data_IF_911834215814
#
_entry.id   IF_911834215814
#
_cell.length_a   1.000
_cell.length_b   1.000
_cell.length_c   1.000
_cell.angle_alpha   90.00
_cell.angle_beta   90.00
_cell.angle_gamma   90.00
#
_symmetry.space_group_name_H-M   'P 1'
#
loop_
_entity.id
_entity.type
_entity.pdbx_description
1 polymer ?
#
# COMPACT_ATOMS: atom_id res chain seq x y z
N UNK A 1 97.74 8.58 -55.18
CA UNK A 1 98.66 7.89 -55.08
C UNK A 1 98.33 6.91 -53.87
N UNK A 2 97.67 5.81 -53.86
CA UNK A 2 97.59 4.66 -54.53
C UNK A 2 99.09 3.40 -54.97
N UNK A 3 98.95 2.61 -53.97
CA UNK A 3 99.61 1.54 -53.59
C UNK A 3 100.27 2.41 -51.85
N UNK A 4 100.29 1.44 -50.93
CA UNK A 4 100.21 -0.42 -50.64
C UNK A 4 99.32 -0.69 -50.28
N UNK A 5 98.11 -2.01 -50.34
CA UNK A 5 97.89 -2.99 -49.96
C UNK A 5 99.12 -3.93 -50.14
N UNK A 6 99.51 -4.67 -49.45
CA UNK A 6 100.30 -5.80 -49.86
C UNK A 6 101.13 -5.73 -48.39
N UNK A 7 100.92 -5.34 -47.10
CA UNK A 7 101.65 -6.35 -45.95
C UNK A 7 100.51 -6.11 -44.74
N UNK A 8 99.37 -6.64 -45.08
CA UNK A 8 98.22 -7.24 -43.98
C UNK A 8 98.11 -8.65 -44.00
N UNK A 9 98.91 -9.67 -44.83
CA UNK A 9 98.84 -11.22 -44.67
C UNK A 9 99.69 -11.31 -43.99
N UNK A 10 100.97 -11.49 -43.89
CA UNK A 10 101.70 -11.83 -42.72
C UNK A 10 101.94 -11.73 -41.47
N UNK A 11 101.37 -10.41 -40.95
CA UNK A 11 100.62 -10.16 -39.35
C UNK A 11 99.34 -10.98 -38.69
N UNK A 12 98.65 -11.57 -39.63
CA UNK A 12 97.51 -12.47 -39.11
C UNK A 12 97.65 -13.81 -38.77
N UNK A 13 98.83 -14.37 -39.17
CA UNK A 13 99.17 -15.70 -38.93
C UNK A 13 100.10 -16.21 -37.45
N UNK A 14 100.18 -14.73 -36.52
CA UNK A 14 101.27 -14.61 -35.43
C UNK A 14 100.04 -14.54 -34.06
N UNK A 15 98.94 -14.10 -34.07
CA UNK A 15 97.57 -14.22 -33.18
C UNK A 15 96.60 -15.14 -33.10
N UNK A 16 97.40 -16.50 -33.69
CA UNK A 16 96.36 -17.37 -34.15
C UNK A 16 96.76 -18.45 -32.40
N UNK A 17 97.90 -17.76 -31.97
CA UNK A 17 98.74 -19.08 -30.90
C UNK A 17 98.34 -18.47 -29.31
N UNK A 18 97.35 -17.58 -29.10
CA UNK A 18 97.32 -16.93 -27.62
C UNK A 18 95.92 -17.61 -27.22
N UNK A 19 95.58 -18.51 -27.28
CA UNK A 19 94.65 -18.88 -27.26
C UNK A 19 94.20 -20.45 -26.42
N UNK A 20 95.23 -20.64 -25.64
CA UNK A 20 95.39 -21.66 -24.55
C UNK A 20 96.05 -21.47 -23.37
N UNK A 21 95.51 -20.73 -22.80
CA UNK A 21 95.59 -20.65 -21.06
C UNK A 21 94.53 -20.94 -20.65
N UNK A 22 94.56 -22.44 -20.10
CA UNK A 22 93.98 -23.44 -19.36
C UNK A 22 94.25 -22.75 -18.07
N UNK A 23 92.86 -21.84 -17.60
CA UNK A 23 92.70 -21.45 -16.25
C UNK A 23 91.32 -22.11 -15.95
N UNK A 24 90.59 -23.12 -15.15
CA UNK A 24 89.87 -23.18 -14.44
C UNK A 24 88.92 -22.21 -14.32
N UNK A 25 87.61 -22.54 -15.34
CA UNK A 25 86.40 -22.27 -14.16
C UNK A 25 86.54 -23.27 -12.92
N UNK A 26 86.61 -22.06 -12.19
CA UNK A 26 86.76 -22.24 -10.48
C UNK A 26 84.72 -22.92 -10.66
N UNK A 27 84.58 -24.40 -10.25
CA UNK A 27 82.96 -24.51 -9.65
C UNK A 27 83.09 -23.86 -8.52
N UNK A 28 81.74 -22.80 -8.48
CA UNK A 28 81.29 -22.19 -7.34
C UNK A 28 81.77 -23.16 -6.26
N UNK A 29 81.93 -22.40 -4.76
CA UNK A 29 82.72 -22.92 -3.96
C UNK A 29 81.05 -23.22 -3.23
N UNK A 30 81.23 -25.02 -2.66
CA UNK A 30 80.33 -25.61 -2.03
C UNK A 30 79.16 -24.66 -1.10
N UNK A 31 80.16 -23.60 -0.78
CA UNK A 31 79.55 -22.69 0.05
C UNK A 31 78.48 -21.62 -0.37
N UNK A 32 79.19 -21.28 -2.11
CA UNK A 32 77.93 -20.36 -2.57
C UNK A 32 76.73 -21.01 -3.44
N UNK A 33 77.29 -22.25 -3.83
CA UNK A 33 76.07 -22.96 -4.44
C UNK A 33 74.55 -23.63 -2.96
N UNK A 34 75.42 -23.75 -1.92
CA UNK A 34 74.91 -23.48 -0.54
C UNK A 34 74.22 -22.14 -0.67
N UNK A 35 74.32 -21.42 -0.92
CA UNK A 35 74.03 -19.33 -0.47
C UNK A 35 73.22 -19.45 -1.92
N UNK A 36 73.58 -19.78 -2.58
CA UNK A 36 72.38 -19.84 -4.19
C UNK A 36 70.67 -20.49 -3.88
N UNK A 37 71.38 -21.73 -3.27
CA UNK A 37 70.03 -22.99 -3.18
C UNK A 37 69.03 -22.60 -2.30
N UNK A 38 69.77 -21.44 -0.90
CA UNK A 38 69.19 -21.06 -0.25
C UNK A 38 68.71 -19.56 -0.11
N UNK A 39 69.17 -18.98 -1.20
CA UNK A 39 68.48 -17.87 -1.89
C UNK A 39 67.26 -18.28 -2.73
N UNK A 40 67.29 -18.91 -3.48
CA UNK A 40 66.29 -19.60 -4.37
C UNK A 40 65.27 -20.08 -3.55
N UNK A 41 65.44 -20.77 -2.61
CA UNK A 41 64.43 -21.72 -1.59
C UNK A 41 64.03 -20.04 -1.19
N UNK A 42 64.66 -19.62 -0.41
CA UNK A 42 64.03 -18.59 0.57
C UNK A 42 62.89 -17.32 -0.58
N UNK A 43 63.42 -17.32 -1.83
CA UNK A 43 62.38 -16.23 -2.92
C UNK A 43 61.07 -17.27 -3.39
N UNK A 44 61.66 -18.72 -3.19
CA UNK A 44 60.02 -19.35 -3.60
C UNK A 44 59.03 -19.90 -2.26
N UNK A 45 59.86 -19.19 -1.04
CA UNK A 45 58.72 -19.13 0.40
C UNK A 45 58.38 -17.99 -0.19
N UNK A 46 58.95 -16.92 -0.49
CA UNK A 46 58.31 -15.44 -0.24
C UNK A 46 57.01 -15.23 -0.95
N UNK A 47 57.64 -16.01 -2.69
CA UNK A 47 56.43 -16.24 -3.76
C UNK A 47 55.15 -16.53 -3.44
N UNK A 48 55.11 -17.98 -2.56
CA UNK A 48 54.39 -18.90 -2.02
C UNK A 48 53.94 -17.80 -1.04
N UNK A 49 54.23 -17.35 -0.22
CA UNK A 49 53.39 -16.23 0.95
C UNK A 49 52.64 -15.25 0.31
N UNK A 50 53.22 -14.86 -0.51
CA UNK A 50 52.72 -13.27 -1.59
C UNK A 50 51.39 -14.32 -2.51
N UNK A 51 51.44 -14.80 -2.71
CA UNK A 51 50.42 -15.66 -3.41
C UNK A 51 49.38 -16.28 -2.51
N UNK A 52 49.83 -16.95 -1.39
CA UNK A 52 48.34 -17.08 -0.03
C UNK A 52 48.05 -15.59 0.30
N UNK A 53 48.93 -14.58 0.60
CA UNK A 53 47.83 -13.13 0.85
C UNK A 53 47.40 -12.74 -0.50
N UNK A 54 47.58 -12.78 -1.39
CA UNK A 54 46.64 -12.47 -2.80
C UNK A 54 45.26 -13.23 -2.91
N UNK A 55 45.68 -14.56 -2.59
CA UNK A 55 44.31 -15.86 -2.20
C UNK A 55 43.70 -15.52 -1.02
N UNK A 56 44.24 -15.16 -0.06
CA UNK A 56 43.51 -14.67 1.40
C UNK A 56 42.70 -13.06 0.95
N UNK A 57 43.34 -12.17 0.19
CA UNK A 57 42.38 -10.76 -0.16
C UNK A 57 41.93 -10.87 -0.92
N UNK A 58 41.64 -12.22 -2.17
CA UNK A 58 40.35 -12.00 -3.22
C UNK A 58 39.26 -12.72 -2.34
N UNK A 59 39.45 -13.98 -1.03
CA UNK A 59 38.53 -14.78 -0.58
C UNK A 59 38.10 -13.50 0.13
N UNK A 60 38.67 -12.92 0.97
CA UNK A 60 37.77 -11.90 1.57
C UNK A 60 37.09 -10.61 0.86
N UNK A 61 37.95 -10.45 0.01
CA UNK A 61 36.99 -9.72 -1.16
C UNK A 61 35.73 -10.06 -1.66
N UNK A 62 35.75 -11.21 -2.07
CA UNK A 62 34.77 -12.76 -2.55
C UNK A 62 33.41 -12.37 -1.42
N UNK A 63 34.03 -12.84 -0.32
CA UNK A 63 33.07 -12.79 0.80
C UNK A 63 32.36 -11.55 1.00
N UNK A 64 33.06 -10.11 1.49
CA UNK A 64 32.19 -9.03 1.29
C UNK A 64 31.55 -8.80 -0.02
N UNK A 65 31.67 -9.18 -1.06
CA UNK A 65 30.66 -8.81 -1.97
C UNK A 65 29.47 -9.35 -1.72
N UNK A 66 29.70 -11.02 -1.34
CA UNK A 66 28.77 -12.15 -1.38
C UNK A 66 27.84 -11.75 -0.01
N UNK A 67 28.29 -11.02 1.04
CA UNK A 67 27.47 -10.10 2.25
C UNK A 67 26.79 -9.30 1.73
N UNK A 68 27.81 -8.44 1.13
CA UNK A 68 26.94 -7.29 0.69
C UNK A 68 25.59 -7.33 -0.49
N UNK A 69 25.29 -8.94 -1.03
CA UNK A 69 24.83 -8.97 -2.50
C UNK A 69 23.64 -9.54 -1.36
N UNK A 70 23.96 -10.38 -0.61
CA UNK A 70 23.03 -10.97 0.57
C UNK A 70 22.08 -10.00 1.32
N UNK A 71 22.28 -9.18 1.90
CA UNK A 71 22.20 -7.62 3.04
C UNK A 71 21.40 -6.67 1.82
N UNK A 72 21.74 -7.02 0.79
CA UNK A 72 20.96 -6.06 -0.65
C UNK A 72 20.11 -6.67 -0.81
N UNK A 73 19.70 -7.62 -0.91
CA UNK A 73 18.34 -9.06 -1.22
C UNK A 73 17.82 -9.01 0.09
N UNK A 74 18.18 -9.01 1.37
CA UNK A 74 17.15 -9.11 2.43
C UNK A 74 16.50 -7.71 2.43
N UNK A 75 17.16 -6.53 2.38
CA UNK A 75 16.76 -5.13 2.47
C UNK A 75 15.67 -5.51 1.22
N UNK A 76 15.52 -5.44 -0.17
CA UNK A 76 14.92 -5.41 -1.09
C UNK A 76 13.57 -6.37 -0.65
N UNK A 77 14.02 -7.38 -0.36
CA UNK A 77 12.83 -8.10 0.36
C UNK A 77 11.82 -7.55 1.09
N UNK A 78 12.62 -7.00 2.55
CA UNK A 78 11.92 -6.26 3.49
C UNK A 78 11.17 -5.26 3.15
N UNK A 79 11.73 -4.68 1.83
CA UNK A 79 11.10 -3.33 1.52
C UNK A 79 9.66 -3.78 0.81
N UNK A 80 9.35 -4.86 0.09
CA UNK A 80 8.79 -5.66 -0.78
C UNK A 80 7.46 -6.26 0.22
N UNK A 81 7.93 -6.45 1.15
CA UNK A 81 6.88 -7.19 2.32
C UNK A 81 6.26 -5.79 2.57
N UNK A 82 7.15 -4.72 3.61
CA UNK A 82 6.28 -3.48 4.02
C UNK A 82 5.75 -2.90 3.26
N UNK A 83 5.92 -2.60 1.71
CA UNK A 83 5.31 -2.17 0.60
C UNK A 83 3.92 -3.20 0.37
N UNK A 84 3.86 -4.00 0.62
CA UNK A 84 2.69 -4.97 0.59
C UNK A 84 1.60 -5.17 1.49
N UNK A 85 2.50 -5.04 2.71
CA UNK A 85 1.59 -4.37 4.17
C UNK A 85 0.90 -3.63 4.18
N UNK A 86 1.52 -2.40 3.78
CA UNK A 86 0.93 -1.30 3.61
C UNK A 86 0.12 -0.67 2.50
N UNK A 87 -0.25 -1.84 1.47
CA UNK A 87 -0.78 -1.80 0.36
C UNK A 87 -2.15 -2.75 1.47
N UNK A 88 -2.07 -3.70 1.47
CA UNK A 88 -2.88 -4.44 2.21
C UNK A 88 -4.27 -3.48 3.04
N UNK A 89 -3.37 -3.04 4.03
CA UNK A 89 -3.38 -2.53 5.32
C UNK A 89 -4.68 -1.19 4.91
N UNK A 90 -4.43 -0.34 3.45
CA UNK A 90 -4.75 0.98 2.62
C UNK A 90 -5.96 -0.13 2.12
N UNK A 91 -6.05 -0.97 1.42
CA UNK A 91 -6.95 -1.26 0.67
C UNK A 91 -8.46 -2.07 1.94
N UNK A 92 -8.06 -2.35 3.34
CA UNK A 92 -8.91 -3.20 4.28
C UNK A 92 -9.56 -2.06 4.60
N UNK A 93 -8.65 -0.79 5.40
CA UNK A 93 -8.89 0.40 5.29
C UNK A 93 -10.14 1.27 4.57
N UNK A 94 -10.25 0.99 3.10
CA UNK A 94 -10.89 1.58 2.30
C UNK A 94 -12.01 0.86 2.09
N UNK A 95 -12.32 -0.73 2.38
CA UNK A 95 -13.48 -1.82 2.10
C UNK A 95 -14.02 -1.45 4.14
N UNK A 96 -13.48 -0.63 4.67
CA UNK A 96 -13.71 -0.60 6.02
C UNK A 96 -14.75 0.60 5.92
N UNK A 97 -14.48 1.73 5.04
CA UNK A 97 -14.46 2.71 5.05
C UNK A 97 -16.00 2.63 4.44
N UNK A 98 -15.89 2.35 3.04
CA UNK A 98 -17.21 1.91 2.07
C UNK A 98 -18.32 0.90 2.58
N UNK A 99 -17.67 0.10 3.19
CA UNK A 99 -19.01 -0.77 4.37
C UNK A 99 -19.37 0.21 5.26
N UNK A 100 -18.85 1.28 6.40
CA UNK A 100 -19.87 2.29 6.77
C UNK A 100 -20.60 3.24 6.12
N UNK A 101 -19.93 4.07 5.20
CA UNK A 101 -20.54 4.71 4.24
C UNK A 101 -22.18 3.83 3.08
N UNK A 102 -21.93 2.53 3.56
CA UNK A 102 -23.13 1.71 2.64
C UNK A 102 -23.99 1.78 4.09
N UNK A 103 -23.52 1.65 4.92
CA UNK A 103 -24.52 1.38 6.43
C UNK A 103 -24.99 2.21 6.99
N UNK A 104 -24.41 3.45 6.67
CA UNK A 104 -24.80 4.78 6.97
C UNK A 104 -26.22 5.20 5.95
N UNK A 105 -26.09 4.65 4.79
CA UNK A 105 -26.83 5.18 3.15
C UNK A 105 -27.90 4.44 3.66
N UNK A 106 -27.67 3.31 3.79
CA UNK A 106 -29.12 2.25 4.10
C UNK A 106 -30.04 2.18 5.11
N UNK A 107 -29.22 3.15 6.79
CA UNK A 107 -29.73 3.73 7.90
C UNK A 107 -30.51 4.88 6.82
N UNK A 108 -30.18 5.82 6.99
CA UNK A 108 -30.83 6.81 6.31
C UNK A 108 -31.96 6.74 5.03
N UNK A 109 -31.81 5.87 4.27
CA UNK A 109 -32.71 5.05 3.30
C UNK A 109 -34.10 4.85 4.75
N UNK A 110 -33.68 3.80 5.28
CA UNK A 110 -35.00 3.04 6.04
C UNK A 110 -35.30 4.23 6.52
N UNK A 111 -35.16 5.54 7.71
CA UNK A 111 -35.31 6.75 8.37
C UNK A 111 -36.12 7.41 7.44
N UNK A 112 -35.64 7.27 6.42
CA UNK A 112 -36.54 8.17 4.88
C UNK A 112 -37.89 7.49 4.71
N UNK A 113 -37.87 5.99 3.92
CA UNK A 113 -39.36 5.20 4.10
C UNK A 113 -40.15 5.22 4.92
N UNK A 114 -39.18 5.07 6.67
CA UNK A 114 -40.40 5.34 7.58
C UNK A 114 -40.85 6.56 7.74
N UNK A 115 -40.10 7.33 7.86
CA UNK A 115 -40.62 8.86 7.75
C UNK A 115 -41.83 8.92 6.55
N UNK A 116 -42.10 8.65 5.63
CA UNK A 116 -42.63 8.84 4.54
C UNK A 116 -43.88 8.02 4.64
N UNK A 117 -43.71 6.78 4.87
CA UNK A 117 -44.86 5.49 5.43
C UNK A 117 -45.86 6.75 6.53
N UNK A 118 -45.40 6.85 7.69
CA UNK A 118 -45.62 7.61 8.81
C UNK A 118 -46.30 9.06 8.52
N UNK A 119 -45.78 9.81 7.54
CA UNK A 119 -46.65 11.16 6.64
C UNK A 119 -47.84 10.66 5.74
N UNK A 120 -47.81 9.37 5.32
CA UNK A 120 -48.85 8.58 4.35
C UNK A 120 -50.02 8.15 5.14
N UNK A 121 -49.81 7.44 6.42
CA UNK A 121 -50.67 6.52 7.32
C UNK A 121 -51.12 7.92 8.15
N UNK A 122 -50.42 9.21 8.32
CA UNK A 122 -51.28 10.26 9.09
C UNK A 122 -52.20 11.07 8.65
N UNK A 123 -52.13 11.05 7.05
CA UNK A 123 -53.10 11.76 5.83
C UNK A 123 -53.95 10.61 5.37
N UNK A 124 -53.81 9.22 5.71
CA UNK A 124 -54.96 8.69 5.70
C UNK A 124 -56.18 8.55 6.49
N UNK A 125 -55.76 8.82 8.33
CA UNK A 125 -56.28 8.90 9.44
C UNK A 125 -56.85 10.44 9.29
N UNK A 126 -56.20 11.20 8.75
CA UNK A 126 -57.28 12.57 8.46
C UNK A 126 -58.05 12.17 7.52
N UNK A 127 -57.91 11.57 6.47
CA UNK A 127 -59.13 11.38 5.35
C UNK A 127 -60.41 10.29 6.24
N UNK A 128 -60.17 9.67 7.08
CA UNK A 128 -61.23 8.55 8.07
C UNK A 128 -61.44 9.58 8.74
N UNK A 129 -61.22 11.06 9.32
CA UNK A 129 -61.49 11.58 10.41
C UNK A 129 -62.82 12.49 9.54
N UNK A 130 -61.90 12.70 8.09
CA UNK A 130 -62.84 13.85 7.61
C UNK A 130 -64.56 13.03 6.67
N UNK A 131 -64.40 12.16 6.27
CA UNK A 131 -65.61 11.37 6.22
C UNK A 131 -66.35 11.03 7.39
N UNK A 132 -65.99 10.89 8.70
CA UNK A 132 -66.47 10.89 9.99
C UNK A 132 -67.54 11.67 10.15
N UNK A 133 -66.72 13.05 10.05
CA UNK A 133 -67.24 14.25 10.17
C UNK A 133 -68.07 14.57 9.01
N UNK A 134 -67.97 14.40 7.63
CA UNK A 134 -69.01 14.41 7.10
C UNK A 134 -70.35 13.64 6.82
N UNK A 135 -70.06 12.29 7.31
CA UNK A 135 -71.63 11.59 7.54
C UNK A 135 -72.10 11.82 8.69
N UNK A 136 -71.79 12.32 9.55
CA UNK A 136 -72.25 12.73 11.45
C UNK A 136 -72.63 13.75 10.78
N UNK A 137 -72.47 14.94 9.73
CA UNK A 137 -73.16 16.00 9.41
C UNK A 137 -74.44 15.51 8.74
N UNK A 138 -74.56 15.00 7.91
CA UNK A 138 -75.61 14.88 7.03
C UNK A 138 -76.14 13.71 7.92
N UNK A 139 -76.13 13.04 8.61
CA UNK A 139 -76.97 12.67 9.60
C UNK A 139 -77.88 13.72 10.72
N UNK A 140 -76.78 14.44 10.71
CA UNK A 140 -77.24 15.85 11.69
C UNK A 140 -78.48 16.49 10.85
N UNK A 141 -78.10 17.00 9.51
CA UNK A 141 -79.19 18.20 9.06
C UNK A 141 -80.00 17.34 8.51
N UNK A 142 -79.97 15.67 7.53
CA UNK A 142 -81.11 14.87 7.72
C UNK A 142 -82.18 14.89 9.22
N UNK A 143 -82.11 14.60 10.12
CA UNK A 143 -82.57 14.78 11.72
C UNK A 143 -83.23 15.89 11.86
N UNK A 144 -82.44 17.27 12.07
CA UNK A 144 -82.89 18.61 12.13
C UNK A 144 -83.56 18.80 11.10
N UNK A 145 -83.15 18.67 9.66
CA UNK A 145 -84.51 18.82 8.66
C UNK A 145 -85.98 18.13 9.02
N UNK A 146 -85.82 17.16 9.50
CA UNK A 146 -87.06 16.46 9.90
C UNK A 146 -87.92 16.70 11.47
N UNK A 147 -87.46 17.88 12.73
CA UNK A 147 -87.43 17.84 13.52
C UNK A 147 -87.43 16.99 14.60
N UNK A 148 -86.53 16.24 14.77
CA UNK A 148 -86.57 14.49 15.11
C UNK A 148 -85.76 15.28 16.18
N UNK A 149 -84.81 16.40 16.23
CA UNK A 149 -84.20 16.82 17.22
C UNK A 149 -84.37 17.06 18.77
N UNK A 150 -84.62 16.96 19.63
CA UNK A 150 -84.71 17.89 21.13
C UNK A 150 -83.16 19.21 20.92
N UNK A 151 -83.66 20.05 22.08
CA UNK A 151 -82.32 21.28 21.77
C UNK A 151 -80.87 20.53 22.29
N UNK A 152 -81.72 19.61 23.22
CA UNK A 152 -80.38 18.61 23.89
C UNK A 152 -79.95 17.55 23.03
N UNK A 153 -80.72 16.87 22.25
CA UNK A 153 -79.82 16.05 21.47
C UNK A 153 -79.02 17.04 20.03
N UNK A 154 -79.49 18.42 19.78
CA UNK A 154 -78.69 18.99 19.24
C UNK A 154 -77.65 19.49 19.60
N UNK A 155 -77.00 20.18 21.23
CA UNK A 155 -76.06 19.67 22.11
C UNK A 155 -75.20 18.84 21.81
N UNK A 156 -75.30 17.10 22.11
CA UNK A 156 -74.62 16.21 21.74
C UNK A 156 -73.97 16.15 20.56
N UNK A 157 -74.77 15.87 19.63
CA UNK A 157 -74.44 16.56 18.36
C UNK A 157 -72.83 17.94 17.71
N UNK A 158 -73.64 18.82 18.43
CA UNK A 158 -72.47 19.94 18.78
C UNK A 158 -71.23 19.37 19.43
N UNK A 159 -71.31 19.13 20.50
CA UNK A 159 -70.00 18.07 21.07
C UNK A 159 -69.47 17.47 20.58
N UNK A 160 -70.33 16.55 19.79
CA UNK A 160 -69.81 15.54 19.25
C UNK A 160 -68.87 15.81 17.30
N UNK A 161 -69.36 16.52 17.06
CA UNK A 161 -69.01 17.45 15.73
C UNK A 161 -67.85 18.51 16.30
N UNK A 162 -67.72 18.87 17.31
CA UNK A 162 -66.46 19.79 18.02
C UNK A 162 -65.31 18.88 18.55
N UNK A 163 -65.34 17.72 18.90
CA UNK A 163 -64.42 16.14 19.13
C UNK A 163 -64.04 16.03 18.20
N UNK A 164 -64.62 16.01 16.67
CA UNK A 164 -63.75 15.07 15.69
C UNK A 164 -63.15 16.07 15.30
N UNK A 165 -63.59 17.49 14.77
CA UNK A 165 -63.33 19.04 14.79
C UNK A 165 -61.57 18.49 15.46
N UNK A 166 -61.53 18.84 16.56
CA UNK A 166 -59.96 18.90 17.77
C UNK A 166 -59.31 17.46 17.06
N UNK A 167 -59.96 16.21 16.96
CA UNK A 167 -59.25 15.24 16.27
C UNK A 167 -58.87 15.52 15.01
N UNK A 168 -59.47 16.07 14.01
CA UNK A 168 -59.29 15.99 12.70
C UNK A 168 -57.80 17.53 12.98
N UNK A 169 -58.18 18.53 14.01
CA UNK A 169 -56.95 19.48 13.88
C UNK A 169 -55.74 19.04 15.00
N UNK A 170 -55.63 18.05 15.78
CA UNK A 170 -54.72 17.74 16.14
C UNK A 170 -53.90 16.36 15.29
N UNK A 171 -54.38 15.98 14.70
CA UNK A 171 -54.45 14.73 12.90
C UNK A 171 -53.45 15.71 12.10
N UNK A 172 -53.62 16.92 11.89
CA UNK A 172 -52.95 17.84 10.92
C UNK A 172 -51.74 18.23 11.83
N UNK A 173 -51.48 18.78 12.93
CA UNK A 173 -50.43 18.71 13.48
C UNK A 173 -49.30 17.68 13.41
N UNK A 174 -50.22 16.36 14.03
CA UNK A 174 -49.32 15.24 13.50
C UNK A 174 -48.90 14.90 12.07
N UNK A 175 -49.37 15.21 11.02
CA UNK A 175 -49.15 15.32 9.34
C UNK A 175 -48.06 16.22 9.31
N UNK A 176 -48.10 17.25 9.31
CA UNK A 176 -47.54 18.23 9.46
C UNK A 176 -46.09 18.47 10.23
N UNK A 177 -46.31 17.70 11.56
CA UNK A 177 -44.78 16.69 11.99
C UNK A 177 -44.11 16.05 11.36
N UNK A 178 -44.87 15.14 10.76
CA UNK A 178 -44.10 14.09 9.80
C UNK A 178 -43.76 14.54 8.69
N UNK A 179 -44.51 15.55 8.13
CA UNK A 179 -43.82 16.09 6.53
C UNK A 179 -42.33 16.66 6.83
N UNK A 180 -42.43 16.97 8.54
CA UNK A 180 -41.00 18.01 8.72
C UNK A 180 -39.59 16.97 8.79
N UNK A 181 -40.48 15.79 9.19
CA UNK A 181 -39.75 14.68 9.61
C UNK A 181 -39.36 13.75 7.88
N UNK A 182 -40.43 13.65 7.03
CA UNK A 182 -40.12 13.26 5.78
C UNK A 182 -39.10 13.54 4.66
N UNK A 183 -39.21 15.40 5.09
CA UNK A 183 -38.86 16.62 4.40
C UNK A 183 -37.16 16.20 4.81
N UNK A 184 -36.91 16.08 6.34
CA UNK A 184 -35.37 16.01 6.82
C UNK A 184 -35.04 14.89 5.91
N UNK A 185 -35.09 14.21 5.65
CA UNK A 185 -34.51 12.83 4.89
C UNK A 185 -34.85 12.34 3.43
N UNK A 186 -35.37 13.45 2.87
CA UNK A 186 -35.19 13.52 1.60
C UNK A 186 -34.39 14.78 1.00
N UNK A 187 -34.28 15.28 1.64
CA UNK A 187 -32.35 16.53 1.24
C UNK A 187 -31.33 15.49 1.14
#
# INVERSE_FOLDING_TARGET
>A
MKGKFMIAGLALFAHLTVMAQETTTAAPSKEQLELARKKDSLANVLTVQKEAERAEKEAKKAAEKAQKEQEKKIREEEKRIAASEKAAERMEKAQKNLEKERERMEKNREKAAKAQKNYEDAKEKLTDIEKDITKDLEKFEKQNKRGKLSPNDIQKWNEKQEKLKRKAADQRKKIEKAAKEAQKFSR
#
